data_IF_702666981342
#
_entry.id   IF_702666981342
#
_cell.length_a   1.000
_cell.length_b   1.000
_cell.length_c   1.000
_cell.angle_alpha   90.00
_cell.angle_beta   90.00
_cell.angle_gamma   90.00
#
_symmetry.space_group_name_H-M   'P 1'
#
loop_
_entity.id
_entity.type
_entity.pdbx_description
1 polymer ?
#
# COMPACT_ATOMS: atom_id res chain seq x y z
N UNK A 1 -12.78 -3.83 1.57
CA UNK A 1 -13.48 -3.55 2.52
C UNK A 1 -14.59 -2.88 1.29
N UNK A 2 -15.34 -3.56 1.25
CA UNK A 2 -16.75 -2.31 0.48
C UNK A 2 -17.06 -1.34 1.72
N UNK A 3 -17.05 0.24 1.40
CA UNK A 3 -17.87 1.22 2.29
C UNK A 3 -18.84 0.44 2.46
N UNK A 4 -18.91 0.25 3.71
CA UNK A 4 -20.26 0.07 4.23
C UNK A 4 -21.10 0.98 4.03
N UNK A 5 -22.23 1.26 3.08
CA UNK A 5 -22.91 1.95 3.10
C UNK A 5 -24.31 1.37 3.61
N UNK A 6 -24.09 1.96 4.78
CA UNK A 6 -25.43 1.24 6.17
C UNK A 6 -26.84 1.46 5.21
N UNK A 7 -27.11 0.90 4.38
CA UNK A 7 -28.32 1.24 3.42
C UNK A 7 -29.60 -0.07 4.31
N UNK A 8 -28.71 -0.59 4.77
CA UNK A 8 -29.62 -1.71 5.57
C UNK A 8 -30.23 -1.32 6.76
N UNK A 9 -30.03 -0.06 7.27
CA UNK A 9 -30.49 0.13 8.52
C UNK A 9 -31.42 1.57 7.88
N UNK A 10 -31.55 2.06 6.88
CA UNK A 10 -32.27 3.23 6.69
C UNK A 10 -33.99 2.96 6.18
N UNK A 11 -34.78 3.62 6.37
CA UNK A 11 -35.87 3.30 5.83
C UNK A 11 -36.25 2.98 4.23
N UNK A 12 -36.82 2.28 3.76
CA UNK A 12 -36.94 2.16 1.95
C UNK A 12 -36.97 3.36 1.61
N UNK A 13 -37.19 4.15 1.73
CA UNK A 13 -37.42 5.92 1.04
C UNK A 13 -36.01 6.33 0.85
N UNK A 14 -35.59 6.52 1.93
CA UNK A 14 -34.04 7.06 2.34
C UNK A 14 -33.21 6.28 1.60
N UNK A 15 -33.03 4.46 1.86
CA UNK A 15 -32.44 3.91 0.89
C UNK A 15 -32.62 4.43 -0.50
N UNK A 16 -33.52 4.22 -1.15
CA UNK A 16 -33.85 4.84 -2.29
C UNK A 16 -32.99 6.16 -3.06
N UNK A 17 -33.46 7.00 -1.72
CA UNK A 17 -32.86 7.99 -2.23
C UNK A 17 -31.26 8.55 -2.03
N UNK A 18 -30.36 7.76 -1.18
CA UNK A 18 -29.29 7.29 -0.98
C UNK A 18 -28.75 6.92 -2.46
N UNK A 19 -29.23 5.66 -3.02
CA UNK A 19 -29.20 4.90 -4.19
C UNK A 19 -29.23 6.16 -5.50
N UNK A 20 -30.18 6.63 -5.51
CA UNK A 20 -29.88 7.82 -6.54
C UNK A 20 -29.37 8.76 -6.63
N UNK A 21 -28.49 9.16 -5.75
CA UNK A 21 -27.79 10.42 -4.67
C UNK A 21 -26.34 9.45 -5.22
N UNK A 22 -25.70 8.21 -4.96
CA UNK A 22 -25.00 7.60 -5.55
C UNK A 22 -24.71 7.59 -7.41
N UNK A 23 -25.69 6.99 -7.74
CA UNK A 23 -25.87 6.81 -9.10
C UNK A 23 -25.64 8.18 -9.85
N UNK A 24 -26.15 9.66 -9.51
CA UNK A 24 -26.06 10.73 -9.38
C UNK A 24 -24.02 11.10 -9.08
N UNK A 25 -24.03 10.27 -8.30
CA UNK A 25 -22.27 11.30 -8.07
C UNK A 25 -21.38 10.39 -8.71
N UNK A 26 -22.13 8.94 -9.31
CA UNK A 26 -20.94 8.58 -10.51
C UNK A 26 -20.54 8.68 -11.60
N UNK A 27 -22.03 9.35 -11.92
CA UNK A 27 -22.14 10.18 -12.99
C UNK A 27 -21.49 11.13 -12.97
N UNK A 28 -21.44 12.40 -12.21
CA UNK A 28 -20.60 13.14 -11.73
C UNK A 28 -19.15 13.18 -11.87
N UNK A 29 -18.84 12.09 -11.40
CA UNK A 29 -17.60 11.76 -11.04
C UNK A 29 -16.66 10.97 -12.83
N UNK A 30 -17.39 10.84 -13.86
CA UNK A 30 -17.30 10.34 -15.04
C UNK A 30 -17.16 8.82 -15.14
N UNK A 31 -17.54 7.98 -13.50
CA UNK A 31 -17.71 6.69 -13.37
C UNK A 31 -18.69 5.75 -14.59
N UNK A 32 -18.40 4.73 -14.82
CA UNK A 32 -18.74 3.58 -15.78
C UNK A 32 -19.54 3.47 -14.78
N UNK A 33 -21.13 2.67 -15.59
CA UNK A 33 -22.18 2.35 -15.01
C UNK A 33 -21.62 1.00 -14.36
N UNK A 34 -22.33 0.79 -12.92
CA UNK A 34 -22.19 -0.91 -12.67
C UNK A 34 -23.38 -1.43 -13.05
N UNK A 35 -22.80 -3.29 -13.35
CA UNK A 35 -23.56 -4.04 -14.27
C UNK A 35 -24.47 -4.18 -12.55
N UNK A 36 -25.85 -4.61 -12.78
CA UNK A 36 -26.51 -5.92 -11.61
C UNK A 36 -26.31 -6.46 -11.00
N UNK A 37 -24.99 -7.36 -11.18
CA UNK A 37 -24.30 -8.21 -10.57
C UNK A 37 -22.91 -7.49 -9.79
N UNK A 38 -22.57 -6.66 -10.02
CA UNK A 38 -21.11 -5.65 -9.59
C UNK A 38 -22.15 -4.94 -8.44
N UNK A 39 -23.41 -4.29 -8.56
CA UNK A 39 -23.96 -3.64 -8.17
C UNK A 39 -24.49 -4.28 -6.88
N UNK A 40 -24.99 -6.03 -6.98
CA UNK A 40 -25.17 -7.04 -5.64
C UNK A 40 -24.35 -6.82 -5.15
N UNK A 41 -23.62 -7.37 -5.66
CA UNK A 41 -21.84 -8.18 -4.95
C UNK A 41 -21.10 -7.10 -4.30
N UNK A 42 -21.00 -5.58 -4.94
CA UNK A 42 -20.26 -4.89 -4.10
C UNK A 42 -20.79 -3.83 -3.34
N UNK A 43 -22.28 -3.60 -3.50
CA UNK A 43 -22.80 -2.64 -3.11
C UNK A 43 -24.12 -2.88 -1.84
N UNK A 44 -24.06 -4.40 -2.42
CA UNK A 44 -25.20 -5.42 -1.75
C UNK A 44 -26.71 -5.19 -1.68
N UNK A 45 -26.86 -4.64 -2.94
CA UNK A 45 -28.47 -3.78 -3.37
C UNK A 45 -29.42 -4.75 -4.09
N UNK A 46 -30.88 -4.81 -3.36
CA UNK A 46 -31.42 -5.89 -4.21
C UNK A 46 -32.12 -5.71 -5.54
N UNK A 47 -32.53 -6.12 -6.10
CA UNK A 47 -32.38 -6.32 -7.85
C UNK A 47 -33.70 -5.22 -8.45
N UNK A 48 -34.72 -4.39 -7.11
CA UNK A 48 -35.17 -3.43 -7.84
C UNK A 48 -34.52 -2.07 -7.40
N UNK A 49 -33.58 -2.40 -6.20
CA UNK A 49 -32.18 -0.95 -6.05
C UNK A 49 -31.41 -0.91 -6.93
N UNK A 50 -30.64 -1.90 -7.74
CA UNK A 50 -29.79 -2.27 -8.49
C UNK A 50 -30.41 -1.27 -9.74
N UNK A 51 -32.02 -2.08 -10.34
CA UNK A 51 -32.57 -1.58 -11.39
C UNK A 51 -32.79 0.37 -11.35
N UNK A 52 -32.82 0.94 -10.24
CA UNK A 52 -33.13 2.29 -9.70
C UNK A 52 -31.91 3.00 -9.88
N UNK A 53 -30.63 2.35 -9.58
CA UNK A 53 -29.54 2.80 -9.57
C UNK A 53 -29.02 3.17 -11.55
N UNK A 54 -29.30 2.00 -11.92
CA UNK A 54 -28.96 1.82 -13.11
C UNK A 54 -29.58 2.66 -14.15
N UNK A 55 -30.77 2.99 -13.95
CA UNK A 55 -32.26 3.75 -14.85
C UNK A 55 -31.61 5.18 -13.94
N UNK A 56 -31.11 5.69 -13.07
CA UNK A 56 -31.09 7.10 -12.47
C UNK A 56 -29.41 7.44 -12.98
N UNK A 57 -28.55 6.14 -13.30
CA UNK A 57 -27.39 6.51 -13.94
C UNK A 57 -27.58 6.90 -15.55
N UNK A 58 -28.27 6.05 -16.30
CA UNK A 58 -28.72 6.03 -17.52
C UNK A 58 -29.31 7.75 -17.95
N UNK A 59 -30.53 8.06 -16.81
CA UNK A 59 -31.10 9.42 -17.31
C UNK A 59 -30.04 10.77 -16.81
N UNK A 60 -28.73 10.09 -16.39
CA UNK A 60 -27.77 11.68 -15.44
C UNK A 60 -26.91 11.24 -16.83
N UNK A 61 -26.27 9.99 -17.28
CA UNK A 61 -24.92 10.01 -17.87
C UNK A 61 -25.09 10.66 -19.40
N UNK A 62 -24.40 11.60 -20.07
CA UNK A 62 -24.05 11.90 -21.28
C UNK A 62 -23.33 10.92 -22.00
N UNK A 63 -23.02 11.61 -23.16
CA UNK A 63 -22.23 10.85 -24.01
C UNK A 63 -20.78 10.17 -23.42
N UNK A 64 -20.31 9.33 -23.97
CA UNK A 64 -18.95 8.37 -23.21
C UNK A 64 -17.74 9.32 -23.21
N UNK A 65 -17.61 10.13 -24.51
CA UNK A 65 -16.48 11.24 -24.31
C UNK A 65 -16.83 12.36 -23.24
N UNK A 66 -18.17 12.63 -23.19
CA UNK A 66 -18.67 14.07 -21.54
C UNK A 66 -17.92 12.85 -20.01
N UNK A 67 -18.64 12.03 -20.46
CA UNK A 67 -18.15 10.92 -19.08
C UNK A 67 -16.23 10.91 -18.37
N UNK A 68 -15.75 10.49 -20.03
CA UNK A 68 -14.08 10.47 -20.14
C UNK A 68 -13.75 12.01 -19.56
N UNK A 69 -14.16 12.98 -20.22
CA UNK A 69 -13.64 14.24 -19.45
C UNK A 69 -14.16 14.36 -17.80
N UNK A 70 -15.15 14.30 -17.88
CA UNK A 70 -15.45 14.18 -15.83
C UNK A 70 -14.61 13.73 -15.46
N UNK A 71 -14.21 12.63 -15.84
CA UNK A 71 -13.48 11.24 -15.05
C UNK A 71 -12.11 11.96 -14.96
N UNK A 72 -11.32 12.61 -16.04
CA UNK A 72 -9.94 13.71 -15.91
C UNK A 72 -10.18 15.03 -14.95
N UNK A 73 -11.67 15.83 -15.38
CA UNK A 73 -11.70 16.66 -13.98
C UNK A 73 -11.75 15.96 -12.86
N UNK A 74 -12.35 15.05 -12.47
CA UNK A 74 -12.33 14.10 -11.25
C UNK A 74 -10.58 13.53 -10.44
N UNK A 75 -10.05 13.48 -11.20
CA UNK A 75 -8.66 12.76 -11.27
C UNK A 75 -8.07 14.09 -11.28
N UNK A 76 -7.82 15.25 -11.50
CA UNK A 76 -6.98 16.42 -11.26
C UNK A 76 -7.83 16.86 -9.67
N UNK A 77 -8.90 17.05 -9.20
CA UNK A 77 -9.46 17.69 -8.28
C UNK A 77 -8.12 16.79 -7.14
N UNK A 78 -8.69 15.17 -7.31
CA UNK A 78 -8.16 14.36 -6.37
C UNK A 78 -6.41 14.42 -6.60
N UNK A 79 -6.05 14.57 -7.46
CA UNK A 79 -4.49 14.49 -7.52
C UNK A 79 -4.10 16.07 -6.33
N UNK A 80 -4.45 17.17 -6.67
CA UNK A 80 -4.47 18.40 -5.86
C UNK A 80 -5.25 18.04 -3.98
N UNK A 81 -6.28 17.74 -4.03
CA UNK A 81 -6.84 17.13 -2.99
C UNK A 81 -5.60 16.53 -2.29
N UNK A 82 -5.19 15.48 -2.74
CA UNK A 82 -3.71 14.84 -1.93
C UNK A 82 -2.49 15.26 -2.08
N UNK A 83 -2.80 16.34 -2.49
CA UNK A 83 -1.49 17.25 -2.92
C UNK A 83 -0.21 16.69 -4.01
N UNK A 84 -0.54 15.89 -4.64
CA UNK A 84 0.07 15.45 -5.65
C UNK A 84 0.74 16.63 -6.41
N UNK A 85 1.80 16.68 -7.07
CA UNK A 85 2.32 17.70 -7.83
C UNK A 85 2.04 16.85 -9.40
N UNK A 86 1.74 18.34 -9.99
CA UNK A 86 1.00 18.39 -11.15
C UNK A 86 1.76 17.20 -12.44
N UNK A 87 1.32 16.32 -12.89
CA UNK A 87 1.88 15.62 -13.96
C UNK A 87 2.09 16.43 -15.02
N UNK A 88 3.08 16.13 -15.96
CA UNK A 88 3.06 16.59 -17.48
C UNK A 88 2.54 15.99 -18.08
N UNK A 89 2.07 16.73 -19.34
CA UNK A 89 1.27 16.58 -20.63
C UNK A 89 1.71 14.75 -20.79
N UNK A 90 3.09 14.85 -21.12
CA UNK A 90 3.38 13.69 -21.67
C UNK A 90 2.85 12.15 -20.89
N UNK A 91 3.19 12.64 -19.44
CA UNK A 91 3.36 11.43 -18.46
C UNK A 91 1.64 11.19 -18.31
N UNK A 92 0.47 12.32 -18.74
CA UNK A 92 -0.89 11.89 -19.02
C UNK A 92 -0.98 11.42 -20.41
N UNK A 93 -0.58 11.38 -21.16
CA UNK A 93 -0.40 10.98 -22.40
C UNK A 93 -0.24 9.43 -22.44
N UNK A 94 0.79 8.93 -22.08
CA UNK A 94 1.82 8.07 -22.28
C UNK A 94 1.37 6.87 -21.30
N UNK A 95 1.22 7.95 -20.06
CA UNK A 95 0.76 6.31 -18.95
C UNK A 95 -0.98 6.43 -18.54
N UNK A 96 -1.89 7.48 -18.13
CA UNK A 96 -2.91 7.70 -18.35
C UNK A 96 -3.65 7.37 -19.56
N UNK A 97 -3.09 7.20 -20.72
CA UNK A 97 -3.70 7.22 -22.14
C UNK A 97 -4.76 8.14 -22.48
N UNK A 98 -4.78 9.47 -21.42
CA UNK A 98 -5.45 10.64 -22.23
C UNK A 98 -5.54 11.07 -23.34
N UNK A 99 -6.58 11.52 -24.14
CA UNK A 99 -6.40 12.14 -25.38
C UNK A 99 -6.39 13.83 -25.52
N UNK A 100 -5.86 14.46 -26.35
CA UNK A 100 -5.76 15.42 -26.16
C UNK A 100 -6.45 16.73 -25.12
N UNK A 101 -7.86 16.04 -25.74
CA UNK A 101 -9.04 17.32 -25.12
C UNK A 101 -9.03 17.08 -23.12
N UNK A 102 -9.06 15.49 -22.63
CA UNK A 102 -8.69 15.19 -21.03
C UNK A 102 -7.78 15.39 -20.70
N UNK A 103 -6.45 15.97 -21.56
CA UNK A 103 -5.45 16.29 -20.97
C UNK A 103 -5.40 17.92 -20.80
N UNK A 104 -5.76 18.29 -21.38
CA UNK A 104 -6.38 19.98 -21.80
C UNK A 104 -7.13 20.08 -20.22
N UNK A 105 -8.31 19.65 -20.45
CA UNK A 105 -9.27 19.92 -19.28
C UNK A 105 -8.83 19.53 -17.66
N UNK A 106 -8.14 18.13 -17.75
CA UNK A 106 -7.21 17.81 -16.52
C UNK A 106 -6.00 19.16 -16.29
N UNK A 107 -5.52 19.69 -16.81
CA UNK A 107 -4.08 20.80 -16.33
C UNK A 107 -5.45 21.79 -16.30
N UNK A 108 -5.90 22.35 -16.75
CA UNK A 108 -6.75 24.02 -16.39
C UNK A 108 -7.67 23.11 -15.46
N UNK A 109 -8.35 21.95 -14.56
CA UNK A 109 -8.81 21.53 -13.70
C UNK A 109 -7.44 21.99 -12.39
N UNK A 110 -6.80 21.07 -12.85
CA UNK A 110 -5.51 21.16 -11.86
C UNK A 110 -4.89 22.58 -11.28
N UNK A 111 -4.27 23.39 -12.98
CA UNK A 111 -4.03 24.70 -12.27
C UNK A 111 -5.31 25.08 -11.51
N UNK A 112 -6.82 25.44 -11.74
CA UNK A 112 -7.58 26.29 -11.02
C UNK A 112 -8.13 25.97 -9.64
N UNK A 113 -7.59 24.67 -9.18
CA UNK A 113 -7.53 24.36 -7.81
C UNK A 113 -5.85 24.40 -7.06
N UNK A 114 -4.83 24.18 -7.69
CA UNK A 114 -3.96 24.16 -7.32
C UNK A 114 -3.22 25.62 -6.34
N UNK A 115 -3.21 25.79 -5.77
CA UNK A 115 -2.69 26.12 -4.33
C UNK A 115 -1.13 26.22 -4.22
N UNK A 116 -0.73 27.61 -3.29
CA UNK A 116 0.68 27.71 -3.27
C UNK A 116 1.79 25.88 -3.28
N UNK A 117 3.01 26.14 -3.50
CA UNK A 117 3.40 24.48 -3.59
C UNK A 117 3.28 24.30 -1.33
N UNK A 118 3.67 25.73 -1.26
CA UNK A 118 3.86 25.44 0.34
C UNK A 118 2.03 24.56 1.09
N UNK A 119 1.54 25.15 0.72
CA UNK A 119 -0.24 24.67 0.97
C UNK A 119 -0.33 23.36 0.02
N UNK A 120 0.35 22.84 -0.64
CA UNK A 120 -0.16 21.59 -1.12
C UNK A 120 1.17 20.68 0.23
N UNK A 121 2.09 21.09 0.34
CA UNK A 121 2.91 20.43 1.30
C UNK A 121 2.36 20.13 2.37
N UNK A 122 1.66 21.21 3.10
CA UNK A 122 0.74 21.05 4.56
C UNK A 122 0.05 20.31 4.65
N UNK A 123 -0.92 20.42 3.33
CA UNK A 123 -1.90 19.72 2.95
C UNK A 123 -1.29 17.78 2.75
N UNK A 124 -0.39 17.78 2.23
CA UNK A 124 0.20 16.14 2.09
C UNK A 124 0.50 15.69 4.19
N UNK A 125 1.41 16.53 4.61
CA UNK A 125 1.48 16.60 5.75
C UNK A 125 0.65 16.33 6.37
N UNK A 126 -0.76 16.87 6.21
CA UNK A 126 -1.81 16.39 7.29
C UNK A 126 -2.53 15.51 6.78
N UNK A 127 -2.43 14.80 5.90
CA UNK A 127 -2.78 13.81 4.89
C UNK A 127 -2.23 12.36 5.52
N UNK A 128 -1.02 12.85 5.45
CA UNK A 128 0.27 11.72 5.80
C UNK A 128 0.14 11.32 7.62
N UNK A 129 -0.42 12.15 8.38
CA UNK A 129 -0.26 12.04 9.67
C UNK A 129 -1.70 11.48 10.11
N UNK A 130 -3.01 12.08 9.12
CA UNK A 130 -3.81 11.48 9.25
C UNK A 130 -4.63 9.82 8.69
N UNK A 131 -3.75 9.45 7.74
CA UNK A 131 -2.81 8.00 7.70
C UNK A 131 -2.75 7.25 8.75
N UNK A 132 -1.54 7.98 9.28
CA UNK A 132 -0.59 7.42 10.45
C UNK A 132 -1.84 6.85 11.45
N UNK A 133 -2.75 7.95 12.08
CA UNK A 133 -3.43 7.33 13.23
C UNK A 133 -4.66 6.80 12.74
N UNK A 134 -5.03 6.99 11.37
CA UNK A 134 -6.33 5.77 10.70
C UNK A 134 -5.42 4.58 11.11
N UNK A 135 -4.44 3.83 10.91
CA UNK A 135 -3.74 2.86 11.14
C UNK A 135 -2.98 1.91 12.35
N UNK A 136 -3.96 2.99 13.17
CA UNK A 136 -3.27 2.64 14.79
C UNK A 136 -1.50 2.90 15.14
N UNK A 137 -0.76 3.53 14.39
CA UNK A 137 0.23 3.91 14.37
C UNK A 137 0.62 5.11 15.32
N UNK A 138 1.46 4.79 15.88
CA UNK A 138 1.92 5.84 17.02
C UNK A 138 2.50 7.64 15.76
N UNK A 139 2.25 8.08 16.30
CA UNK A 139 2.83 9.66 15.78
C UNK A 139 4.64 9.37 15.66
N UNK A 140 4.90 10.38 14.69
CA UNK A 140 6.21 10.41 14.12
C UNK A 140 7.00 11.23 14.96
N UNK A 141 8.53 11.32 16.04
CA UNK A 141 8.80 12.09 16.35
C UNK A 141 9.35 13.61 15.28
N UNK A 142 9.53 14.69 15.53
CA UNK A 142 10.15 15.91 14.70
C UNK A 142 10.86 15.26 13.75
N UNK A 143 12.44 14.66 14.69
CA UNK A 143 13.61 13.79 13.56
C UNK A 143 13.47 12.76 12.82
N UNK A 144 12.19 12.12 12.88
CA UNK A 144 12.14 11.25 11.75
C UNK A 144 11.06 11.88 10.93
N UNK A 145 10.56 12.99 11.16
CA UNK A 145 9.85 13.70 10.16
C UNK A 145 10.78 14.87 9.01
N UNK A 146 11.47 15.11 9.90
CA UNK A 146 13.02 16.03 9.38
C UNK A 146 13.58 14.86 8.24
N UNK A 147 14.45 13.64 8.41
CA UNK A 147 14.44 12.70 7.88
C UNK A 147 14.00 12.57 6.94
N UNK A 148 12.40 12.70 6.55
CA UNK A 148 11.74 12.65 5.48
C UNK A 148 11.21 13.58 4.84
N UNK A 149 12.50 14.88 5.32
CA UNK A 149 11.91 15.90 4.01
C UNK A 149 11.45 16.95 4.85
N UNK A 150 10.50 16.66 5.56
CA UNK A 150 9.46 17.63 6.08
C UNK A 150 10.05 19.40 6.79
N UNK A 151 9.47 20.11 5.99
CA UNK A 151 9.61 21.36 6.53
C UNK A 151 9.17 21.73 8.07
N UNK A 152 9.94 22.62 8.99
CA UNK A 152 8.93 22.88 10.44
C UNK A 152 7.71 22.99 10.59
N UNK A 153 7.67 24.06 9.27
CA UNK A 153 5.62 24.31 9.28
C UNK A 153 5.03 23.19 9.17
N UNK A 154 5.45 22.45 8.22
CA UNK A 154 4.84 20.54 7.70
C UNK A 154 4.61 19.79 9.08
N UNK A 155 5.96 19.81 9.87
CA UNK A 155 5.76 18.82 11.19
C UNK A 155 5.04 19.72 11.92
N UNK A 156 4.68 20.93 11.71
CA UNK A 156 3.76 20.98 12.87
C UNK A 156 2.35 21.08 12.47
N UNK A 157 1.94 20.88 11.48
CA UNK A 157 0.77 20.53 10.62
C UNK A 157 0.50 19.49 10.66
N UNK A 158 1.46 18.31 10.35
CA UNK A 158 1.81 17.13 10.61
C UNK A 158 1.07 16.34 12.40
N UNK A 159 1.91 17.19 13.22
CA UNK A 159 1.49 16.49 14.14
C UNK A 159 0.01 17.63 14.51
N UNK A 160 -0.37 18.46 14.49
CA UNK A 160 -1.91 18.90 14.56
C UNK A 160 -2.72 17.82 14.02
N UNK A 161 -2.56 17.37 13.15
CA UNK A 161 -3.66 16.78 11.92
C UNK A 161 -3.50 15.55 12.91
N UNK A 162 -2.38 14.90 13.45
CA UNK A 162 -2.41 13.29 13.87
C UNK A 162 -3.17 13.84 15.02
N UNK A 163 -3.12 14.69 16.03
CA UNK A 163 -3.77 14.58 17.66
C UNK A 163 -5.08 14.80 17.35
N UNK A 164 -5.64 15.31 16.28
CA UNK A 164 -6.66 15.75 15.83
C UNK A 164 -7.80 14.03 15.18
N UNK A 165 -6.96 13.58 14.76
CA UNK A 165 -7.43 12.42 14.46
C UNK A 165 -7.02 11.08 15.15
N UNK A 166 -6.12 11.38 15.88
CA UNK A 166 -6.03 9.72 17.15
C UNK A 166 -7.00 9.81 17.91
N UNK A 167 -7.21 8.38 18.17
CA UNK A 167 -8.32 7.96 19.35
C UNK A 167 -7.73 7.80 20.04
N UNK A 168 -8.25 7.10 21.35
CA UNK A 168 -8.21 6.45 22.61
C UNK A 168 -6.79 5.44 22.06
N UNK A 169 -6.00 5.39 23.01
CA UNK A 169 -4.55 4.19 22.92
C UNK A 169 -5.04 2.79 22.69
N UNK A 170 -6.21 2.24 23.39
CA UNK A 170 -6.48 1.09 23.24
C UNK A 170 -7.19 1.24 21.17
N UNK A 171 -8.18 2.36 21.16
CA UNK A 171 -8.82 1.35 19.64
C UNK A 171 -7.31 2.24 18.43
N UNK A 172 -6.63 2.88 19.00
CA UNK A 172 -5.14 2.64 18.42
C UNK A 172 -4.32 1.47 18.03
N UNK A 173 -4.52 0.48 19.46
CA UNK A 173 -4.02 -0.33 19.13
C UNK A 173 -5.35 -1.47 18.18
N UNK A 174 -6.28 -1.79 18.75
CA UNK A 174 -7.24 -1.90 17.74
C UNK A 174 -7.33 -1.93 16.63
N UNK A 175 -6.90 -0.91 15.97
CA UNK A 175 -6.24 -0.76 14.48
C UNK A 175 -5.40 -1.09 13.77
N UNK A 176 -4.07 -1.20 15.00
CA UNK A 176 -2.84 -1.49 14.30
C UNK A 176 -3.21 -2.92 14.30
N UNK A 177 -3.84 -4.29 15.27
CA UNK A 177 -4.20 -5.51 15.17
C UNK A 177 -4.38 -5.55 14.01
N UNK A 178 -6.03 -5.17 13.61
CA UNK A 178 -6.83 -5.25 12.21
C UNK A 178 -5.74 -5.20 11.03
N UNK A 179 -4.95 -4.01 11.03
CA UNK A 179 -3.75 -3.62 10.36
C UNK A 179 -2.90 -4.71 9.90
N UNK A 180 -2.44 -5.28 10.95
CA UNK A 180 -1.33 -6.81 10.72
C UNK A 180 -2.25 -7.76 10.48
N UNK A 181 -3.33 -8.51 11.04
CA UNK A 181 -4.18 -9.11 10.71
C UNK A 181 -4.44 -8.96 8.92
N UNK A 182 -4.96 -8.15 8.69
CA UNK A 182 -5.18 -7.63 6.87
C UNK A 182 -3.88 -7.88 6.28
N UNK A 183 -3.05 -7.46 6.47
CA UNK A 183 -1.19 -7.37 6.45
C UNK A 183 -0.57 -8.64 6.06
N UNK A 184 -0.57 -9.53 6.89
CA UNK A 184 -0.82 -11.09 7.06
C UNK A 184 -1.41 -12.10 6.02
N UNK A 185 -2.62 -11.57 5.55
CA UNK A 185 -4.05 -12.08 5.29
C UNK A 185 -3.19 -12.22 3.12
N UNK A 186 -2.91 -10.82 3.23
CA UNK A 186 -2.74 -10.14 1.88
C UNK A 186 -1.18 -10.71 1.42
N UNK A 187 -0.37 -10.86 2.17
CA UNK A 187 0.78 -11.81 2.45
C UNK A 187 0.90 -12.96 1.97
N UNK A 188 -0.65 -13.91 2.27
CA UNK A 188 -0.74 -14.94 2.56
C UNK A 188 0.29 -15.89 3.27
N UNK A 189 1.10 -15.20 4.63
CA UNK A 189 1.55 -15.63 5.82
C UNK A 189 0.07 -16.77 6.11
N UNK A 190 0.61 -17.51 6.39
CA UNK A 190 -0.09 -18.26 7.60
C UNK A 190 -0.75 -17.47 8.83
N UNK A 191 -1.72 -17.50 9.19
CA UNK A 191 -2.44 -17.16 10.72
C UNK A 191 -1.59 -17.85 11.43
N UNK A 192 -1.11 -16.81 12.77
CA UNK A 192 -0.40 -16.74 13.76
C UNK A 192 -1.39 -17.20 14.84
N UNK A 193 -0.82 -18.15 15.49
CA UNK A 193 -1.74 -19.13 16.58
C UNK A 193 -1.67 -17.93 17.80
N UNK A 194 -2.93 -18.48 18.75
CA UNK A 194 -2.87 -17.35 19.77
C UNK A 194 -1.93 -17.13 20.83
N UNK A 195 -1.24 -18.79 20.95
CA UNK A 195 0.71 -18.24 21.72
C UNK A 195 1.04 -17.35 20.96
N UNK A 196 1.61 -17.53 19.59
CA UNK A 196 2.07 -16.61 19.29
C UNK A 196 1.67 -15.21 19.05
N UNK A 197 0.42 -15.42 19.06
CA UNK A 197 0.03 -13.80 19.34
C UNK A 197 0.11 -12.88 20.87
N UNK A 198 0.12 -13.87 22.30
CA UNK A 198 0.43 -13.99 23.38
C UNK A 198 1.91 -13.48 23.49
N UNK A 199 2.58 -13.97 23.28
CA UNK A 199 4.27 -14.17 23.15
C UNK A 199 4.69 -12.95 22.61
N UNK A 200 3.73 -12.34 21.51
CA UNK A 200 4.26 -11.35 20.95
C UNK A 200 3.31 -9.79 21.67
N UNK A 201 2.79 -10.19 22.85
CA UNK A 201 2.48 -8.83 23.51
C UNK A 201 0.95 -8.75 23.12
N UNK A 202 0.02 -9.52 22.29
CA UNK A 202 -1.33 -9.33 22.27
C UNK A 202 -2.31 -9.27 23.41
N UNK A 203 -3.28 -8.54 23.96
CA UNK A 203 -3.93 -8.87 24.77
C UNK A 203 -5.06 -10.17 23.98
N UNK A 204 -5.80 -10.77 25.02
CA UNK A 204 -7.09 -11.49 24.94
C UNK A 204 -7.93 -11.16 23.52
N UNK A 205 -8.63 -9.55 23.91
CA UNK A 205 -9.44 -8.68 23.06
C UNK A 205 -8.80 -8.84 21.84
N UNK A 206 -7.52 -8.52 21.62
CA UNK A 206 -6.16 -7.98 19.99
C UNK A 206 -6.32 -9.28 19.16
N UNK A 207 -5.95 -10.68 20.24
CA UNK A 207 -6.33 -11.88 19.46
C UNK A 207 -7.11 -11.76 18.76
N UNK A 208 -8.69 -11.99 19.18
CA UNK A 208 -9.54 -12.05 19.28
C UNK A 208 -10.21 -11.10 17.90
N UNK A 209 -10.00 -9.93 18.03
CA UNK A 209 -10.19 -8.73 16.56
C UNK A 209 -9.00 -9.28 15.65
N UNK A 210 -7.70 -10.09 15.97
CA UNK A 210 -6.31 -10.59 14.83
C UNK A 210 -6.95 -11.40 14.16
N UNK A 211 -7.76 -12.77 14.77
CA UNK A 211 -8.24 -13.80 14.20
C UNK A 211 -9.18 -13.75 13.42
N UNK A 212 -10.40 -12.81 13.93
CA UNK A 212 -11.88 -12.25 13.07
C UNK A 212 -11.25 -11.85 11.91
N UNK A 213 -10.30 -10.70 11.88
CA UNK A 213 -10.51 -9.95 10.52
C UNK A 213 -9.65 -10.49 9.54
N UNK A 214 -8.44 -11.65 10.24
CA UNK A 214 -7.66 -12.72 9.65
C UNK A 214 -8.33 -13.25 8.42
N UNK A 215 -9.73 -13.93 9.36
CA UNK A 215 -10.07 -14.94 8.82
C UNK A 215 -11.56 -14.10 7.52
N UNK A 216 -11.79 -13.15 7.58
CA UNK A 216 -12.31 -12.34 6.83
C UNK A 216 -11.48 -11.36 5.63
N UNK A 217 -10.35 -11.28 6.06
CA UNK A 217 -9.80 -11.02 4.64
C UNK A 217 -8.72 -12.32 4.02
N UNK A 218 -8.65 -13.51 4.48
CA UNK A 218 -8.13 -14.30 3.80
C UNK A 218 -8.26 -14.86 2.36
N UNK A 219 -9.82 -14.97 2.51
CA UNK A 219 -10.55 -15.48 1.04
C UNK A 219 -10.13 -16.91 0.79
N UNK A 220 -10.31 -17.38 -0.41
CA UNK A 220 -10.31 -18.78 -0.43
C UNK A 220 -8.76 -19.23 -0.49
N UNK A 221 -8.14 -20.66 -0.40
CA UNK A 221 -6.89 -21.25 -0.29
C UNK A 221 -6.61 -20.75 -1.53
N UNK A 222 -7.31 -21.19 -2.43
CA UNK A 222 -6.69 -20.83 -4.33
C UNK A 222 -6.31 -19.21 -4.51
N UNK A 223 -7.23 -18.36 -4.21
CA UNK A 223 -6.74 -17.01 -3.80
C UNK A 223 -5.34 -16.60 -2.74
N UNK A 224 -5.16 -17.56 -1.58
CA UNK A 224 -4.24 -17.08 -0.61
C UNK A 224 -2.84 -18.04 -1.58
N UNK A 225 -3.21 -19.42 -2.37
CA UNK A 225 -2.10 -19.58 -2.75
C UNK A 225 -1.48 -19.21 -4.10
N UNK A 226 -2.43 -17.87 -4.76
CA UNK A 226 -2.30 -17.20 -5.95
C UNK A 226 -1.44 -15.72 -5.43
N UNK A 227 -1.73 -15.24 -4.03
CA UNK A 227 -1.30 -14.58 -3.05
C UNK A 227 0.01 -14.42 -2.73
N UNK A 228 0.64 -15.99 -2.77
CA UNK A 228 1.83 -16.14 -1.70
C UNK A 228 2.67 -15.80 -3.33
N UNK A 229 2.31 -17.06 -4.32
CA UNK A 229 3.54 -16.86 -5.46
C UNK A 229 3.31 -15.36 -5.99
N UNK A 230 2.54 -14.33 -6.26
CA UNK A 230 2.66 -13.28 -6.53
C UNK A 230 4.08 -12.47 -5.87
N UNK A 231 3.30 -12.49 -4.25
CA UNK A 231 4.18 -11.82 -3.39
C UNK A 231 5.50 -12.36 -3.39
N UNK A 232 6.33 -13.58 -3.16
CA UNK A 232 7.46 -14.18 -3.65
C UNK A 232 7.83 -13.82 -4.88
N UNK A 233 7.50 -14.00 -5.71
CA UNK A 233 8.27 -13.58 -6.94
C UNK A 233 8.30 -12.00 -6.72
N UNK A 234 7.61 -11.21 -6.04
CA UNK A 234 7.86 -9.67 -6.18
C UNK A 234 8.63 -9.63 -5.32
N UNK A 235 9.30 -9.96 -4.32
CA UNK A 235 10.13 -10.00 -2.71
C UNK A 235 11.68 -10.56 -4.11
N UNK A 236 11.79 -11.61 -4.78
CA UNK A 236 12.79 -12.25 -5.09
C UNK A 236 12.91 -11.09 -6.05
N UNK A 237 12.06 -10.43 -7.16
CA UNK A 237 12.59 -8.98 -8.11
C UNK A 237 13.20 -8.15 -7.17
N UNK A 238 12.65 -7.94 -5.90
CA UNK A 238 13.17 -6.89 -5.12
C UNK A 238 14.12 -6.97 -4.74
N UNK A 239 15.17 -8.01 -4.53
CA UNK A 239 16.27 -8.93 -4.28
C UNK A 239 16.75 -9.12 -5.37
N UNK A 240 16.57 -8.55 -6.55
CA UNK A 240 17.23 -8.64 -7.84
C UNK A 240 17.98 -10.06 -8.00
N UNK A 241 17.13 -11.33 -7.34
CA UNK A 241 17.45 -12.56 -7.54
C UNK A 241 17.48 -12.82 -8.62
N UNK A 242 18.21 -13.85 -9.22
CA UNK A 242 17.54 -14.37 -10.72
C UNK A 242 16.54 -15.31 -11.24
N UNK A 243 15.36 -14.95 -11.71
CA UNK A 243 14.59 -15.62 -12.34
C UNK A 243 14.37 -17.12 -11.63
N UNK A 244 14.05 -17.89 -11.10
CA UNK A 244 13.51 -19.44 -11.03
C UNK A 244 12.96 -20.14 -12.10
N UNK A 245 13.34 -20.86 -12.70
CA UNK A 245 13.10 -21.62 -14.01
C UNK A 245 11.58 -22.65 -13.77
N UNK A 246 10.72 -23.07 -14.18
CA UNK A 246 9.71 -23.32 -13.90
C UNK A 246 9.33 -24.83 -13.19
N UNK A 247 10.28 -25.36 -13.91
CA UNK A 247 11.13 -26.97 -12.77
C UNK A 247 11.26 -26.61 -11.24
N UNK A 248 11.86 -25.67 -11.13
CA UNK A 248 12.29 -25.45 -10.13
C UNK A 248 10.73 -24.54 -8.67
N UNK A 249 10.37 -24.25 -9.46
CA UNK A 249 8.60 -23.08 -9.31
C UNK A 249 7.65 -24.93 -9.29
N UNK A 250 7.79 -25.91 -9.95
CA UNK A 250 7.23 -27.05 -9.48
C UNK A 250 7.64 -27.84 -8.49
N UNK A 251 9.20 -28.16 -8.30
CA UNK A 251 9.90 -28.47 -6.92
C UNK A 251 9.32 -27.98 -5.85
N UNK A 252 9.03 -26.74 -5.75
CA UNK A 252 8.54 -25.93 -4.91
C UNK A 252 6.96 -26.34 -4.41
N UNK A 253 6.72 -26.75 -5.23
CA UNK A 253 4.92 -27.11 -4.94
C UNK A 253 4.05 -26.31 -5.71
N UNK A 254 4.74 -25.37 -6.23
CA UNK A 254 3.38 -24.43 -6.91
C UNK A 254 2.68 -25.16 -7.98
N UNK A 255 1.22 -24.89 -7.89
CA UNK A 255 0.78 -25.03 -9.29
C UNK A 255 1.08 -24.09 -10.70
N UNK A 256 0.66 -25.30 -11.87
CA UNK A 256 0.96 -23.92 -12.90
C UNK A 256 0.10 -22.67 -13.08
N UNK A 257 -1.18 -22.81 -12.46
CA UNK A 257 -1.67 -21.17 -12.42
C UNK A 257 -0.78 -20.21 -11.51
N UNK A 258 -0.02 -20.81 -10.15
CA UNK A 258 0.87 -19.94 -9.72
C UNK A 258 2.18 -19.85 -9.99
N UNK A 259 2.14 -20.87 -11.07
CA UNK A 259 3.76 -20.50 -11.82
C UNK A 259 3.71 -19.13 -12.31
N UNK A 260 2.42 -19.22 -13.51
CA UNK A 260 2.09 -18.49 -14.54
C UNK A 260 1.83 -17.14 -13.39
N UNK A 261 0.93 -17.17 -12.68
CA UNK A 261 1.21 -15.66 -11.37
C UNK A 261 2.34 -15.45 -10.93
N UNK A 262 3.51 -16.21 -10.64
CA UNK A 262 4.60 -15.80 -9.84
C UNK A 262 5.27 -15.00 -11.28
N UNK A 263 5.84 -15.32 -12.47
CA UNK A 263 6.76 -15.15 -13.75
C UNK A 263 5.82 -13.78 -14.07
N UNK A 264 4.57 -13.59 -14.26
CA UNK A 264 3.97 -12.45 -14.72
C UNK A 264 4.38 -11.02 -13.62
N UNK A 265 4.12 -11.34 -11.93
CA UNK A 265 4.26 -10.13 -11.01
C UNK A 265 6.01 -10.62 -10.67
N UNK A 266 6.68 -11.24 -10.95
CA UNK A 266 8.29 -11.08 -11.26
C UNK A 266 8.94 -9.90 -12.30
N UNK A 267 8.31 -10.40 -13.36
CA UNK A 267 8.50 -9.48 -14.55
C UNK A 267 7.99 -7.94 -14.62
N UNK A 268 6.97 -7.74 -14.09
CA UNK A 268 6.23 -6.34 -13.88
C UNK A 268 6.60 -5.93 -12.66
N UNK A 269 7.26 -6.04 -11.64
CA UNK A 269 8.18 -5.79 -10.52
C UNK A 269 9.50 -5.24 -11.40
N UNK A 270 10.39 -6.57 -12.12
CA UNK A 270 11.18 -5.61 -12.94
C UNK A 270 10.86 -4.86 -13.24
N UNK A 271 10.32 -4.91 -14.31
CA UNK A 271 10.10 -3.40 -15.23
C UNK A 271 9.54 -2.12 -14.63
N UNK A 272 8.87 -2.22 -13.72
CA UNK A 272 8.70 -1.31 -12.42
C UNK A 272 9.62 -0.60 -12.23
N UNK A 273 10.77 -1.23 -11.54
CA UNK A 273 12.27 -1.44 -11.13
C UNK A 273 13.03 -0.15 -12.33
N UNK A 274 13.18 -0.77 -13.20
CA UNK A 274 14.17 -0.26 -14.80
C UNK A 274 13.42 0.72 -14.91
N UNK A 275 11.92 0.83 -14.76
CA UNK A 275 11.22 2.18 -15.92
C UNK A 275 11.66 3.27 -14.10
N UNK A 276 11.90 3.25 -13.34
CA UNK A 276 12.00 3.62 -12.13
C UNK A 276 13.53 4.20 -12.25
N UNK A 277 14.24 3.74 -12.48
CA UNK A 277 15.84 3.82 -12.47
C UNK A 277 15.93 4.95 -14.20
N UNK A 278 15.90 4.71 -15.06
CA UNK A 278 15.58 5.18 -16.40
C UNK A 278 14.68 6.63 -16.44
N UNK A 279 13.73 6.53 -15.69
CA UNK A 279 13.58 7.96 -15.09
C UNK A 279 14.38 8.82 -14.23
N UNK A 280 14.98 8.22 -13.78
CA UNK A 280 15.93 8.88 -12.53
C UNK A 280 17.25 9.10 -13.48
N UNK A 281 17.85 7.97 -14.46
CA UNK A 281 18.14 9.31 -15.25
C UNK A 281 18.29 9.51 -16.02
N UNK A 282 16.87 10.14 -16.87
CA UNK A 282 16.24 11.29 -17.28
C UNK A 282 16.97 12.43 -16.77
N UNK A 283 16.50 12.56 -15.57
CA UNK A 283 15.85 13.48 -14.47
C UNK A 283 17.47 13.97 -13.70
N UNK A 284 18.42 13.24 -14.16
CA UNK A 284 19.55 13.39 -13.79
C UNK A 284 20.08 14.60 -15.02
N UNK A 285 20.17 14.06 -16.40
CA UNK A 285 20.66 14.50 -17.48
C UNK A 285 20.43 15.71 -17.79
N UNK A 286 18.74 15.73 -17.47
CA UNK A 286 17.93 17.36 -17.59
C UNK A 286 18.46 18.24 -16.84
N UNK A 287 18.95 18.23 -15.76
CA UNK A 287 19.70 18.78 -14.59
C UNK A 287 21.22 19.04 -15.24
N UNK A 288 21.65 18.39 -15.81
CA UNK A 288 23.31 18.64 -16.22
C UNK A 288 23.11 19.81 -17.12
N UNK A 289 21.80 19.83 -18.20
CA UNK A 289 22.04 20.80 -19.67
C UNK A 289 21.98 22.12 -19.09
N UNK A 290 21.34 22.34 -17.82
CA UNK A 290 21.04 23.80 -17.53
C UNK A 290 22.47 24.47 -16.53
N UNK A 291 23.84 23.92 -16.59
CA UNK A 291 24.86 24.59 -16.15
C UNK A 291 25.88 24.96 -17.26
N UNK A 292 25.85 26.01 -18.30
CA UNK A 292 26.60 26.34 -19.40
C UNK A 292 28.24 26.30 -18.93
N UNK A 293 28.44 27.03 -17.03
CA UNK A 293 30.13 27.30 -17.52
C UNK A 293 30.45 26.06 -16.28
N UNK A 294 31.29 25.58 -16.75
CA UNK A 294 32.75 25.04 -15.51
C UNK A 294 33.24 23.32 -15.98
N UNK A 295 34.05 23.44 -16.96
CA UNK A 295 34.85 21.99 -17.25
C UNK A 295 33.88 20.97 -16.61
N UNK A 296 32.92 20.63 -17.55
CA UNK A 296 31.96 19.82 -17.25
C UNK A 296 32.93 17.79 -18.09
N UNK A 297 33.68 17.87 -19.05
CA UNK A 297 34.36 16.68 -19.67
C UNK A 297 35.44 16.39 -18.62
N UNK A 298 36.09 16.93 -17.88
CA UNK A 298 36.80 16.47 -17.12
C UNK A 298 36.08 15.57 -16.13
N UNK A 299 35.04 16.10 -15.85
CA UNK A 299 34.45 15.67 -14.78
C UNK A 299 33.69 14.41 -14.94
N UNK A 300 32.95 14.20 -16.00
CA UNK A 300 32.16 13.63 -16.91
C UNK A 300 32.65 11.86 -16.71
N UNK A 301 33.76 12.26 -17.29
CA UNK A 301 34.92 10.62 -17.22
C UNK A 301 35.34 10.21 -15.82
N UNK A 302 35.24 10.95 -15.10
CA UNK A 302 35.45 10.88 -13.36
C UNK A 302 34.71 9.93 -13.25
N UNK A 303 33.78 10.87 -12.90
CA UNK A 303 32.32 10.33 -12.28
C UNK A 303 31.70 8.83 -12.94
N UNK A 304 31.52 8.67 -14.13
CA UNK A 304 30.92 7.45 -14.53
C UNK A 304 31.90 5.98 -14.42
N UNK A 305 33.30 6.47 -14.21
CA UNK A 305 33.94 5.41 -13.04
C UNK A 305 33.54 5.43 -11.94
N UNK A 306 33.53 6.02 -10.94
CA UNK A 306 32.95 6.38 -9.63
C UNK A 306 31.29 5.58 -9.33
N UNK A 307 30.61 5.69 -10.60
CA UNK A 307 29.34 5.24 -10.37
C UNK A 307 29.43 3.78 -10.86
N UNK A 308 30.49 2.93 -11.33
CA UNK A 308 30.23 1.83 -11.89
C UNK A 308 31.09 1.02 -11.04
N UNK A 309 32.22 1.56 -9.88
CA UNK A 309 33.37 1.01 -9.01
C UNK A 309 32.41 0.97 -7.46
N UNK A 310 31.31 2.34 -7.59
CA UNK A 310 30.57 1.91 -5.98
C UNK A 310 29.45 0.58 -6.43
N UNK A 311 29.25 0.37 -7.51
CA UNK A 311 28.15 -0.81 -7.57
C UNK A 311 28.93 -2.13 -7.42
N UNK A 312 30.79 -2.25 -7.60
CA UNK A 312 30.90 -3.21 -7.11
C UNK A 312 31.36 -3.16 -5.60
N UNK A 313 31.90 -2.66 -5.23
CA UNK A 313 32.15 -2.52 -3.64
C UNK A 313 30.99 -2.69 -2.94
N UNK A 314 29.91 -2.03 -3.24
CA UNK A 314 28.91 -2.74 -2.54
C UNK A 314 28.13 -3.95 -2.14
N UNK A 315 29.10 -4.68 -3.62
CA UNK A 315 28.24 -6.13 -3.27
C UNK A 315 29.44 -7.15 -2.56
N UNK A 316 30.46 -6.50 -2.20
CA UNK A 316 31.29 -7.48 -1.50
C UNK A 316 31.35 -6.84 0.18
N UNK A 317 30.29 -5.88 0.56
CA UNK A 317 30.09 -5.68 2.09
C UNK A 317 28.63 -6.01 2.01
N UNK A 318 27.74 -6.13 1.86
CA UNK A 318 26.51 -6.83 1.48
C UNK A 318 26.45 -8.61 1.99
N UNK A 319 27.62 -8.97 1.57
CA UNK A 319 28.04 -10.42 2.60
C UNK A 319 28.13 -10.56 4.03
N UNK A 320 28.75 -9.70 4.05
CA UNK A 320 29.37 -9.76 5.44
C UNK A 320 28.10 -8.86 7.04
N UNK A 321 27.48 -8.02 6.14
CA UNK A 321 26.52 -7.54 6.77
C UNK A 321 25.33 -8.73 6.68
N UNK A 322 24.81 -9.78 5.92
CA UNK A 322 24.15 -10.87 6.02
C UNK A 322 25.01 -12.09 7.11
N UNK A 323 26.02 -12.06 7.31
CA UNK A 323 26.27 -13.37 8.41
C UNK A 323 26.70 -12.39 9.82
N UNK A 324 26.80 -11.29 10.14
CA UNK A 324 26.21 -10.86 11.54
C UNK A 324 24.42 -10.30 11.75
N UNK A 325 23.70 -10.67 11.22
CA UNK A 325 22.37 -10.98 11.16
C UNK A 325 21.87 -12.32 11.61
N UNK A 326 22.88 -13.18 11.47
CA UNK A 326 22.45 -14.71 11.74
C UNK A 326 23.09 -15.49 12.51
N UNK A 327 24.49 -14.93 13.19
CA UNK A 327 24.82 -15.63 14.43
C UNK A 327 24.48 -15.68 16.00
N UNK A 328 23.26 -15.11 16.57
CA UNK A 328 22.58 -14.98 17.28
C UNK A 328 21.72 -16.02 17.92
N UNK A 329 21.07 -16.69 17.10
CA UNK A 329 20.61 -18.24 16.90
C UNK A 329 21.16 -19.54 16.61
N UNK A 330 22.01 -20.24 17.49
CA UNK A 330 22.86 -21.60 16.85
C UNK A 330 22.12 -22.17 18.37
N UNK A 331 21.12 -23.30 17.96
CA UNK A 331 20.95 -24.40 18.83
C UNK A 331 22.04 -24.83 19.84
N UNK A 332 21.68 -24.85 20.48
CA UNK A 332 22.79 -26.29 21.58
C UNK A 332 21.49 -26.93 21.89
N UNK A 333 21.70 -28.20 21.53
CA UNK A 333 21.03 -29.31 21.94
C UNK A 333 22.00 -29.96 22.63
N UNK A 334 22.04 -30.89 23.74
CA UNK A 334 22.09 -32.12 23.51
C UNK A 334 21.16 -33.10 23.59
N UNK A 335 21.39 -34.13 23.19
CA UNK A 335 20.23 -35.62 23.11
C UNK A 335 21.16 -36.22 24.39
N UNK A 336 20.11 -37.11 24.82
CA UNK A 336 20.05 -38.55 25.51
C UNK A 336 21.18 -39.01 26.59
N UNK A 337 20.99 -38.72 28.19
CA UNK A 337 20.86 -39.87 28.50
C UNK A 337 20.00 -40.13 29.39
N UNK A 338 19.12 -41.18 29.10
CA UNK A 338 17.92 -41.98 30.32
C UNK A 338 18.80 -42.15 31.85
N UNK A 339 17.44 -42.23 32.69
CA UNK A 339 17.56 -43.16 33.33
C UNK A 339 17.31 -43.09 35.16
N UNK A 340 16.30 -43.39 35.70
CA UNK A 340 15.83 -43.36 37.12
C UNK A 340 15.59 -41.88 38.25
N UNK A 341 14.18 -42.39 38.43
CA UNK A 341 14.19 -42.22 40.06
C UNK A 341 14.08 -40.75 40.78
N UNK A 342 12.70 -40.49 41.43
CA UNK A 342 12.19 -40.42 42.52
C UNK A 342 11.97 -38.80 43.31
N UNK A 343 10.96 -38.63 44.11
CA UNK A 343 11.40 -37.93 45.47
C UNK A 343 10.66 -36.35 44.71
N UNK A 344 9.10 -36.42 45.20
CA UNK A 344 8.76 -35.04 46.58
C UNK A 344 9.79 -33.90 46.50
N UNK A 345 9.03 -32.73 46.21
CA UNK A 345 8.81 -31.98 47.68
C UNK A 345 8.22 -30.23 46.55
N UNK A 346 7.55 -29.91 47.54
CA UNK A 346 6.83 -28.52 47.67
C UNK A 346 7.19 -27.42 47.18
N UNK A 347 6.02 -26.56 46.62
CA UNK A 347 5.46 -25.42 46.93
C UNK A 347 6.07 -23.88 46.76
N UNK A 348 5.54 -22.99 46.35
CA UNK A 348 6.01 -21.93 45.82
C UNK A 348 6.33 -20.49 46.77
N UNK A 349 7.57 -19.63 45.64
CA UNK A 349 7.99 -18.82 45.85
C UNK A 349 7.19 -17.15 44.85
N UNK A 350 6.76 -16.51 45.79
CA UNK A 350 6.27 -15.34 45.74
C UNK A 350 7.35 -14.12 45.52
N UNK A 351 7.25 -12.64 43.99
CA UNK A 351 7.70 -11.77 44.64
C UNK A 351 7.79 -11.49 42.55
N UNK A 352 8.11 -9.80 42.59
CA UNK A 352 7.36 -8.82 43.34
C UNK A 352 7.55 -7.76 41.97
N UNK A 353 6.53 -6.78 41.75
CA UNK A 353 6.64 -6.11 40.81
C UNK A 353 7.85 -4.90 40.86
N UNK A 354 8.37 -4.13 40.36
CA UNK A 354 8.09 -2.45 40.48
C UNK A 354 7.93 -2.43 38.85
#
# INVERSE_FOLDING_TARGET
>A
MPRNTDIKNLTPEKALQQIRKSAKTAVKQGRLCLDKTALKAKLGYTDEQADVYISTFNKNVGTPEEQALKKARKAAVDAVAHGRACPTEEYLKKRMKYTAEQVKVYLEKYKELERSKEQQALRKARKSAQGTASLGHSCYSDEALKKKGYSEKEIEAYQAAYKQSESTQEEQAKRLTRGHARTSAYHARACASEEALKKAGYTDEQITIYLATYEAAKGTEQEQALRKARYDAQEQAYRCRPLPTEEKLKEKGYSEEQITAFLQSYQMTLDKKVQKLLTKVREAMSKEEINPNDDSEKRIAKRSRAVFDDSEDRMVNDEEASLLLFSSCKHNTPSDTSCTQAAEHSSPSKRRLA
#
